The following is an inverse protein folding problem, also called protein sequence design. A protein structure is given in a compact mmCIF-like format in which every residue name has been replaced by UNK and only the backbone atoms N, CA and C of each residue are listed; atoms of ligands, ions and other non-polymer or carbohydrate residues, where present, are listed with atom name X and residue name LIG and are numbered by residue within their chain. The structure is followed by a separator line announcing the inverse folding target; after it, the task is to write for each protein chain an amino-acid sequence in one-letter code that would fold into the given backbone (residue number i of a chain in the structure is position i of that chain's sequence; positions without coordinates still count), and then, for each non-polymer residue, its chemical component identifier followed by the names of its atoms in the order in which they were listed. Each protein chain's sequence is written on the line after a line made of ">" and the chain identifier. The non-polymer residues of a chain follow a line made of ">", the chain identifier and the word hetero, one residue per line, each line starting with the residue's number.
data_IF_727861397366
#
_entry.id   IF_727861397366
#
_cell.length_a   1.000
_cell.length_b   1.000
_cell.length_c   1.000
_cell.angle_alpha   90.00
_cell.angle_beta   90.00
_cell.angle_gamma   90.00
#
_symmetry.space_group_name_H-M   'P 1'
#
loop_
_entity.id
_entity.type
_entity.pdbx_description
1 polymer ?
#
# COMPACT_ATOMS: atom_id res chain seq x y z
N UNK A 1 -10.77 20.93 -0.86
CA UNK A 1 -11.12 19.42 -1.48
C UNK A 1 -12.32 19.01 -0.27
N UNK A 2 -13.54 18.30 -1.05
CA UNK A 2 -14.72 18.00 0.23
C UNK A 2 -14.35 16.58 0.27
N UNK A 3 -14.91 16.38 1.35
CA UNK A 3 -15.03 14.91 1.71
C UNK A 3 -15.49 13.90 0.56
N UNK A 4 -16.53 14.56 -0.01
CA UNK A 4 -16.54 13.56 -1.44
C UNK A 4 -15.64 13.57 -2.74
N UNK A 5 -15.48 14.54 -3.17
CA UNK A 5 -14.55 14.53 -3.57
C UNK A 5 -13.00 13.84 -3.24
N UNK A 6 -13.00 13.73 -2.68
CA UNK A 6 -11.93 12.70 -1.60
C UNK A 6 -11.65 11.43 -2.11
N UNK A 7 -13.24 11.09 -1.42
CA UNK A 7 -13.45 9.69 -2.25
C UNK A 7 -13.11 9.42 -3.53
N UNK A 8 -13.73 9.95 -4.41
CA UNK A 8 -13.38 9.90 -5.47
C UNK A 8 -11.81 9.86 -5.98
N UNK A 9 -11.44 10.48 -5.77
CA UNK A 9 -9.65 10.64 -5.76
C UNK A 9 -8.77 9.14 -5.37
N UNK A 10 -9.71 8.63 -4.36
CA UNK A 10 -9.48 7.59 -3.63
C UNK A 10 -9.72 6.02 -4.64
N UNK A 11 -11.04 6.44 -4.86
CA UNK A 11 -11.37 5.23 -5.65
C UNK A 11 -10.66 4.98 -6.90
N UNK A 12 -10.63 6.08 -7.27
CA UNK A 12 -9.80 6.63 -9.24
C UNK A 12 -8.34 5.72 -9.11
N UNK A 13 -7.54 6.35 -7.86
CA UNK A 13 -6.32 5.90 -7.22
C UNK A 13 -6.07 4.46 -7.01
N UNK A 14 -7.21 3.90 -6.52
CA UNK A 14 -6.97 2.25 -5.40
C UNK A 14 -7.75 1.16 -7.14
N UNK A 15 -8.45 1.87 -7.98
CA UNK A 15 -8.52 1.51 -9.70
C UNK A 15 -7.54 1.91 -10.43
N UNK A 16 -6.57 2.28 -10.46
CA UNK A 16 -5.33 2.34 -11.24
C UNK A 16 -4.50 1.87 -10.45
N UNK A 17 -4.03 1.50 -9.40
CA UNK A 17 -3.27 0.72 -8.90
C UNK A 17 -3.09 -0.83 -9.42
N UNK A 18 -4.45 -1.39 -9.34
CA UNK A 18 -4.79 -2.42 -10.67
C UNK A 18 -4.58 -2.73 -11.89
N UNK A 19 -4.01 -1.63 -12.33
CA UNK A 19 -3.52 -1.45 -13.58
C UNK A 19 -2.24 -1.85 -13.54
N UNK A 20 -1.16 -1.91 -14.40
CA UNK A 20 0.08 -2.28 -14.63
C UNK A 20 0.64 -1.16 -14.76
N UNK A 21 1.72 -0.78 -14.31
CA UNK A 21 2.17 0.67 -13.93
C UNK A 21 2.64 1.41 -15.30
N UNK A 22 2.67 1.15 -16.56
CA UNK A 22 2.66 1.76 -17.73
C UNK A 22 1.31 2.34 -17.52
N UNK A 23 0.26 1.73 -17.70
CA UNK A 23 -1.23 2.40 -17.93
C UNK A 23 -1.87 2.84 -16.77
N UNK A 24 -1.49 3.25 -15.89
CA UNK A 24 -1.82 3.39 -14.29
C UNK A 24 -2.15 5.21 -14.78
N UNK A 25 -1.19 5.90 -15.41
CA UNK A 25 -1.25 7.31 -15.24
C UNK A 25 -2.38 7.45 -16.73
N UNK A 26 -2.38 6.53 -17.89
CA UNK A 26 -3.26 6.91 -18.93
C UNK A 26 -4.80 6.70 -17.98
N UNK A 27 -4.61 5.34 -17.68
CA UNK A 27 -6.18 5.00 -17.35
C UNK A 27 -6.59 6.18 -16.62
N UNK A 28 -5.87 7.13 -15.51
CA UNK A 28 -6.25 7.92 -14.63
C UNK A 28 -6.95 9.25 -15.50
N UNK A 29 -6.14 9.69 -16.46
CA UNK A 29 -6.34 10.78 -17.49
C UNK A 29 -7.23 9.84 -18.23
N UNK A 30 -7.69 9.09 -18.74
CA UNK A 30 -8.66 8.96 -19.61
C UNK A 30 -10.37 8.19 -18.97
N UNK A 31 -10.10 8.69 -17.61
CA UNK A 31 -11.39 8.63 -16.56
C UNK A 31 -12.26 9.93 -17.18
N UNK A 32 -13.38 9.68 -16.79
CA UNK A 32 -14.86 10.53 -17.24
C UNK A 32 -14.82 11.41 -15.88
N UNK A 33 -13.53 11.30 -14.77
CA UNK A 33 -13.52 12.40 -13.82
C UNK A 33 -13.13 13.85 -13.72
N UNK A 34 -13.50 15.26 -13.15
CA UNK A 34 -13.28 16.05 -13.30
C UNK A 34 -11.71 16.39 -13.13
N UNK A 35 -11.11 17.35 -13.87
CA UNK A 35 -9.68 17.72 -14.14
C UNK A 35 -8.73 17.45 -12.85
N UNK A 36 -9.85 18.43 -11.71
CA UNK A 36 -8.86 18.38 -10.26
C UNK A 36 -8.63 16.59 -9.62
N UNK A 37 -9.73 16.26 -9.72
CA UNK A 37 -9.57 14.29 -9.24
C UNK A 37 -8.69 13.77 -10.44
N UNK A 38 -8.67 14.62 -11.24
CA UNK A 38 -7.29 13.74 -12.34
C UNK A 38 -6.42 13.74 -11.75
N UNK A 39 -5.78 15.13 -11.59
CA UNK A 39 -4.84 15.36 -10.97
C UNK A 39 -4.34 15.10 -9.50
N UNK A 40 -5.09 15.20 -8.54
CA UNK A 40 -4.74 14.94 -7.43
C UNK A 40 -4.41 13.64 -7.30
N UNK A 41 -5.20 12.26 -8.18
CA UNK A 41 -4.72 10.74 -8.14
C UNK A 41 -3.72 10.75 -8.69
N UNK A 42 -3.07 11.09 -9.95
CA UNK A 42 -2.12 11.39 -10.54
C UNK A 42 -0.93 11.85 -9.26
N UNK A 43 -1.12 12.90 -8.62
CA UNK A 43 -0.06 13.58 -7.97
C UNK A 43 0.11 12.35 -6.67
N UNK A 44 -1.26 11.70 -6.40
CA UNK A 44 -0.72 10.34 -5.59
C UNK A 44 -0.01 9.22 -6.18
N UNK A 45 0.10 8.50 -7.45
CA UNK A 45 0.52 7.85 -7.76
C UNK A 45 2.36 7.96 -8.25
N UNK A 46 2.10 9.28 -8.99
CA UNK A 46 3.73 9.66 -8.14
C UNK A 46 4.42 9.80 -7.05
N UNK A 47 3.55 10.16 -6.18
CA UNK A 47 4.45 10.29 -4.80
C UNK A 47 4.70 8.02 -4.50
N UNK A 48 3.22 7.54 -4.65
CA UNK A 48 3.55 6.08 -4.43
C UNK A 48 5.00 5.47 -5.45
N UNK A 49 4.76 6.03 -6.13
CA UNK A 49 6.32 5.60 -7.15
C UNK A 49 7.56 5.51 -6.23
N UNK A 50 7.68 7.27 -6.03
CA UNK A 50 8.68 7.77 -5.00
C UNK A 50 9.01 7.28 -3.78
N UNK A 51 7.98 6.54 -3.06
CA UNK A 51 7.87 6.26 -1.97
C UNK A 51 8.31 4.06 -2.31
N UNK A 52 8.13 3.69 -2.92
CA UNK A 52 8.82 2.15 -3.56
C UNK A 52 10.21 1.99 -4.10
N UNK A 53 10.21 3.38 -4.48
CA UNK A 53 12.03 3.41 -4.85
C UNK A 53 13.00 3.70 -2.84
N UNK A 54 11.78 4.47 -1.92
CA UNK A 54 12.66 4.50 -0.69
C UNK A 54 12.42 3.07 0.04
N UNK A 55 11.83 2.68 -0.81
CA UNK A 55 11.67 1.01 -0.26
C UNK A 55 11.94 0.35 -0.86
N UNK A 56 13.50 0.44 -1.01
CA UNK A 56 14.29 -1.11 -1.42
C UNK A 56 14.21 -2.00 -0.80
N UNK A 57 13.35 -3.38 -1.10
CA UNK A 57 13.85 -4.08 0.21
C UNK A 57 15.03 -4.89 -0.55
N UNK A 58 15.84 -5.54 0.49
CA UNK A 58 17.13 -6.44 0.19
C UNK A 58 16.69 -7.33 -0.58
N UNK A 59 16.93 -7.50 -2.08
CA UNK A 59 16.60 -8.35 -2.67
C UNK A 59 17.64 -9.74 -2.11
N UNK A 60 16.97 -10.66 -1.51
CA UNK A 60 17.57 -12.06 -2.74
C UNK A 60 16.12 -12.48 -3.76
N UNK A 61 16.50 -12.64 -4.72
CA UNK A 61 15.40 -13.11 -6.02
C UNK A 61 14.39 -14.38 -5.51
N UNK A 62 13.14 -13.43 -4.72
CA UNK A 62 12.08 -14.74 -4.69
C UNK A 62 11.16 -14.85 -6.07
N UNK A 63 11.49 -16.09 -6.62
CA UNK A 63 10.74 -16.62 -7.45
C UNK A 63 9.14 -16.70 -6.70
N UNK A 64 8.10 -16.13 -8.32
CA UNK A 64 6.88 -16.00 -7.96
C UNK A 64 6.30 -17.51 -7.86
N UNK A 65 6.35 -17.97 -6.73
CA UNK A 65 5.51 -18.73 -5.44
C UNK A 65 4.33 -17.92 -5.13
N UNK A 66 3.44 -19.25 -4.62
CA UNK A 66 1.77 -18.39 -4.13
C UNK A 66 1.94 -17.58 -3.02
N UNK A 67 2.71 -16.19 -3.19
CA UNK A 67 2.60 -15.89 -1.83
C UNK A 67 3.61 -15.54 -1.04
N UNK A 68 3.79 -14.04 -0.23
CA UNK A 68 4.36 -14.52 0.90
C UNK A 68 3.57 -14.77 1.60
N UNK A 69 4.10 -15.91 2.54
CA UNK A 69 2.98 -16.06 3.58
C UNK A 69 3.28 -15.66 4.74
N UNK A 70 2.19 -14.86 5.54
CA UNK A 70 1.97 -13.87 6.40
C UNK A 70 3.14 -13.98 7.36
N UNK A 71 4.16 -13.43 7.98
CA UNK A 71 5.24 -13.12 8.84
C UNK A 71 4.24 -13.20 10.18
N UNK A 72 4.05 -14.62 10.46
CA UNK A 72 3.28 -15.07 11.52
C UNK A 72 4.04 -15.24 12.73
N UNK A 73 4.38 -13.33 13.39
CA UNK A 73 5.28 -13.04 14.68
C UNK A 73 4.62 -14.07 15.71
N UNK A 74 5.23 -15.28 15.83
CA UNK A 74 4.76 -15.66 17.14
C UNK A 74 5.20 -15.12 18.34
N UNK A 75 4.03 -15.31 19.19
CA UNK A 75 4.10 -15.16 20.70
C UNK A 75 5.12 -15.31 21.46
N UNK A 76 5.84 -14.38 22.06
CA UNK A 76 7.16 -14.44 22.63
C UNK A 76 8.12 -14.42 21.62
N UNK A 77 8.15 -13.82 20.36
CA UNK A 77 9.38 -13.03 19.53
C UNK A 77 9.51 -11.54 20.36
N UNK A 78 10.68 -11.52 20.11
CA UNK A 78 11.42 -10.21 21.15
C UNK A 78 11.74 -9.55 19.83
N UNK A 79 11.37 -7.90 19.72
CA UNK A 79 11.70 -7.36 18.88
C UNK A 79 12.28 -6.27 19.68
N UNK A 80 13.54 -5.99 19.80
CA UNK A 80 14.50 -5.12 20.16
C UNK A 80 13.96 -5.42 21.66
N UNK A 81 13.10 -4.26 21.73
CA UNK A 81 12.51 -4.30 23.78
C UNK A 81 11.49 -5.10 24.29
N UNK A 82 10.71 -4.91 22.85
CA UNK A 82 9.19 -5.24 23.06
C UNK A 82 9.26 -6.88 22.98
N UNK A 83 8.60 -7.71 23.33
CA UNK A 83 8.03 -8.70 23.78
C UNK A 83 6.37 -9.23 23.15
N UNK A 84 6.46 -9.71 21.57
CA UNK A 84 5.22 -9.91 20.86
C UNK A 84 3.95 -10.85 21.69
N UNK A 85 2.53 -10.43 22.46
CA UNK A 85 2.05 -11.04 22.73
C UNK A 85 1.40 -11.62 22.16
N UNK A 86 0.46 -11.15 21.19
CA UNK A 86 -0.56 -11.44 20.64
C UNK A 86 -1.04 -10.67 18.86
N UNK A 87 -1.19 -11.10 17.60
CA UNK A 87 -1.70 -10.46 16.71
C UNK A 87 -3.08 -10.21 16.95
N UNK A 88 -3.40 -8.36 16.82
CA UNK A 88 -4.54 -7.90 16.88
C UNK A 88 -5.67 -7.47 15.74
N UNK A 89 -5.24 -7.04 14.73
CA UNK A 89 -5.29 -7.24 13.58
C UNK A 89 -4.61 -7.67 12.37
N UNK A 90 -5.05 -7.30 11.07
CA UNK A 90 -4.26 -7.90 10.00
C UNK A 90 -5.54 -7.04 8.84
N UNK A 91 -4.72 -6.01 8.29
CA UNK A 91 -5.11 -5.63 7.19
C UNK A 91 -3.95 -5.21 5.92
N UNK A 92 -5.24 -5.21 4.40
CA UNK A 92 -4.06 -4.77 3.49
C UNK A 92 -2.56 -5.07 3.57
N UNK A 93 -1.63 -3.98 4.00
CA UNK A 93 -0.25 -4.69 3.54
C UNK A 93 0.42 -4.82 5.49
N UNK A 94 -0.52 -4.78 6.38
CA UNK A 94 0.41 -4.49 7.81
C UNK A 94 -0.55 -5.84 8.53
N UNK A 95 -0.06 -6.45 9.51
CA UNK A 95 -0.32 -7.29 10.63
C UNK A 95 -0.18 -6.15 12.06
N UNK A 96 -0.70 -6.26 12.87
CA UNK A 96 -0.72 -4.99 14.49
C UNK A 96 -0.72 -6.19 15.29
N UNK A 97 0.49 -5.93 16.21
CA UNK A 97 0.73 -7.47 17.49
C UNK A 97 0.58 -5.89 18.49
N UNK A 98 0.05 -6.70 19.86
CA UNK A 98 -0.41 -6.05 20.47
C UNK A 98 1.33 -6.56 21.76
N UNK A 99 2.41 -6.05 22.17
CA UNK A 99 3.81 -6.38 22.48
C UNK A 99 3.85 -5.49 24.19
N UNK A 100 4.69 -6.38 24.97
CA UNK A 100 5.26 -5.41 26.20
C UNK A 100 6.74 -5.26 26.30
N UNK A 101 7.04 -4.47 27.05
CA UNK A 101 8.29 -3.69 27.06
C UNK A 101 9.03 -4.18 28.39
#
# INVERSE_FOLDING_TARGET
>A
MDSKQWMRVRELFESALDQPEAEQVPFVENSSEPAEIIAEAKALLESSRHNLDAFEPPTPALNFGPGPEPLDISKGTRIGQYTVEARIGTGGMADVYVATQ
#
